data_IF_383842491074
#
_entry.id   IF_383842491074
#
_cell.length_a   1.000
_cell.length_b   1.000
_cell.length_c   1.000
_cell.angle_alpha   90.00
_cell.angle_beta   90.00
_cell.angle_gamma   90.00
#
_symmetry.space_group_name_H-M   'P 1'
#
loop_
_entity.id
_entity.type
_entity.pdbx_description
1 polymer ?
#
# COMPACT_ATOMS: atom_id res chain seq x y z
N UNK A 1 2.20 8.37 -19.13
CA UNK A 1 3.69 8.27 -17.50
C UNK A 1 3.28 6.55 -17.19
N UNK A 2 4.32 6.32 -16.47
CA UNK A 2 3.58 4.84 -15.51
C UNK A 2 4.51 5.17 -14.34
N UNK A 3 4.07 4.92 -13.51
CA UNK A 3 4.46 4.75 -12.03
C UNK A 3 4.75 3.30 -11.29
N UNK A 4 6.15 3.14 -10.87
CA UNK A 4 6.67 2.08 -10.29
C UNK A 4 6.07 2.37 -8.67
N UNK A 5 5.10 1.56 -7.67
CA UNK A 5 4.75 1.76 -6.37
C UNK A 5 6.14 1.45 -5.49
N UNK A 6 6.65 1.86 -4.47
CA UNK A 6 7.08 1.42 -3.51
C UNK A 6 6.12 1.15 -2.26
N UNK A 7 6.58 0.60 -1.15
CA UNK A 7 6.18 -0.12 0.26
C UNK A 7 5.34 1.39 0.63
N UNK A 8 5.78 2.42 0.75
CA UNK A 8 5.50 3.46 1.45
C UNK A 8 4.38 3.85 0.96
N UNK A 9 3.78 3.66 -0.28
CA UNK A 9 3.17 3.86 -1.16
C UNK A 9 1.68 3.15 -0.60
N UNK A 10 2.31 1.73 -0.97
CA UNK A 10 1.11 0.83 -0.66
C UNK A 10 0.44 0.81 0.68
N UNK A 11 1.53 0.83 1.96
CA UNK A 11 0.84 1.55 3.02
C UNK A 11 -0.05 2.40 3.16
N UNK A 12 0.41 3.79 2.64
CA UNK A 12 -0.40 4.86 2.62
C UNK A 12 -1.75 4.72 2.03
N UNK A 13 -2.04 3.92 0.79
CA UNK A 13 -2.98 3.55 0.35
C UNK A 13 -3.57 2.45 1.15
N UNK A 14 -3.25 1.52 2.36
CA UNK A 14 -4.11 0.81 2.97
C UNK A 14 -4.37 1.53 4.36
N UNK A 15 -3.54 2.11 4.99
CA UNK A 15 -3.97 2.82 6.53
C UNK A 15 -4.45 3.88 6.40
N UNK A 16 -5.60 3.88 6.65
CA UNK A 16 -6.45 5.42 6.78
C UNK A 16 -5.45 6.70 7.93
N UNK A 17 -5.11 5.76 8.44
CA UNK A 17 -4.39 6.20 9.61
C UNK A 17 -2.80 6.93 9.19
N UNK A 18 -2.29 6.49 8.51
CA UNK A 18 -1.33 6.52 7.52
C UNK A 18 -1.32 8.60 7.60
N UNK A 19 -0.01 9.51 7.54
CA UNK A 19 0.32 10.57 7.43
C UNK A 19 -0.31 11.05 5.79
N UNK A 20 0.03 10.07 5.10
CA UNK A 20 -0.23 10.47 3.40
C UNK A 20 -1.19 9.99 2.81
N UNK A 21 -2.30 9.04 3.64
CA UNK A 21 -2.96 8.24 3.28
C UNK A 21 -3.85 9.59 2.11
N UNK A 22 -4.62 10.81 2.63
CA UNK A 22 -5.36 11.36 1.58
C UNK A 22 -4.44 11.71 0.50
N UNK A 23 -3.19 11.73 0.41
CA UNK A 23 -2.52 11.98 -0.84
C UNK A 23 -2.45 10.95 -1.83
N UNK A 24 -2.25 9.86 -1.04
CA UNK A 24 -2.15 8.71 -2.23
C UNK A 24 -3.14 8.46 -2.45
N UNK A 25 -3.82 8.63 -2.09
CA UNK A 25 -5.69 8.49 -2.58
C UNK A 25 -6.11 8.93 -3.71
N UNK A 26 -5.86 11.00 -3.50
CA UNK A 26 -5.85 11.54 -4.31
C UNK A 26 -5.18 11.25 -5.78
N UNK A 27 -3.57 11.21 -5.28
CA UNK A 27 -2.77 10.86 -6.20
C UNK A 27 -3.43 10.00 -7.18
N UNK A 28 -3.58 8.33 -6.54
CA UNK A 28 -4.40 7.37 -7.33
C UNK A 28 -5.60 7.60 -8.36
N UNK A 29 -6.29 8.22 -7.57
CA UNK A 29 -7.34 8.49 -8.27
C UNK A 29 -7.82 9.21 -9.97
N UNK A 30 -6.33 10.59 -9.65
CA UNK A 30 -5.98 11.19 -10.40
C UNK A 30 -5.46 10.41 -11.74
N UNK A 31 -5.12 8.97 -11.83
CA UNK A 31 -4.21 8.52 -12.86
C UNK A 31 -5.00 8.01 -13.79
N UNK A 32 -4.82 7.79 -15.20
CA UNK A 32 -5.13 6.67 -15.95
C UNK A 32 -5.57 5.89 -16.44
N UNK A 33 -6.20 4.67 -15.91
CA UNK A 33 -6.31 3.17 -16.01
C UNK A 33 -5.25 2.50 -17.71
N UNK A 34 -4.32 1.84 -17.30
CA UNK A 34 -3.52 1.44 -16.10
C UNK A 34 -2.08 2.30 -16.05
N UNK A 35 -1.82 3.08 -15.19
CA UNK A 35 -0.54 3.53 -15.22
C UNK A 35 0.32 3.09 -14.25
N UNK A 36 0.16 2.16 -13.36
CA UNK A 36 1.18 2.28 -12.40
C UNK A 36 1.01 0.70 -12.19
N UNK A 37 2.48 0.22 -11.67
CA UNK A 37 2.63 -1.53 -11.22
C UNK A 37 3.60 -1.53 -9.69
N UNK A 38 3.20 -2.51 -9.53
CA UNK A 38 4.41 -2.99 -8.64
C UNK A 38 5.43 -4.49 -8.55
N UNK A 39 6.25 -4.71 -7.58
CA UNK A 39 7.07 -5.85 -8.31
C UNK A 39 7.04 -6.30 -6.43
N UNK A 40 7.68 -8.22 -6.88
CA UNK A 40 7.66 -8.74 -5.98
C UNK A 40 8.18 -8.14 -4.49
N UNK A 41 9.03 -7.88 -4.59
CA UNK A 41 10.24 -7.00 -3.61
C UNK A 41 9.29 -5.91 -2.63
N UNK A 42 8.72 -5.25 -3.75
CA UNK A 42 8.03 -4.63 -3.06
C UNK A 42 6.50 -4.66 -1.76
N UNK A 43 5.80 -5.67 -2.98
CA UNK A 43 4.68 -6.91 -2.02
C UNK A 43 5.07 -7.34 -0.96
N UNK A 44 6.11 -7.84 -0.96
CA UNK A 44 6.66 -8.81 -0.05
C UNK A 44 7.12 -7.67 1.64
N UNK A 45 7.99 -6.85 0.79
CA UNK A 45 7.87 -5.44 2.54
C UNK A 45 6.97 -5.46 2.42
N UNK A 46 5.79 -4.55 1.51
CA UNK A 46 4.44 -4.31 2.24
C UNK A 46 3.98 -5.34 3.26
N UNK A 47 4.00 -7.43 2.86
CA UNK A 47 2.99 -7.97 3.17
C UNK A 47 4.02 -8.06 4.66
N UNK A 48 5.31 -7.59 5.09
CA UNK A 48 6.27 -7.98 5.93
C UNK A 48 5.60 -7.44 7.44
N UNK A 49 5.24 -5.48 7.02
CA UNK A 49 5.27 -4.66 7.55
C UNK A 49 3.56 -4.90 8.17
N UNK A 50 2.61 -5.36 7.20
CA UNK A 50 1.32 -5.29 7.63
C UNK A 50 1.16 -6.31 8.29
N UNK A 51 1.53 -7.78 8.85
CA UNK A 51 1.59 -8.81 9.30
C UNK A 51 2.78 -8.89 10.46
N UNK A 52 3.03 -7.92 10.97
CA UNK A 52 3.67 -7.54 11.73
C UNK A 52 2.67 -7.14 13.34
N UNK A 53 3.12 -7.82 14.38
CA UNK A 53 2.07 -7.78 15.33
C UNK A 53 1.99 -6.27 15.93
N UNK A 54 2.93 -5.45 16.03
CA UNK A 54 3.49 -3.92 16.64
C UNK A 54 2.30 -3.55 15.74
N UNK A 55 2.05 -3.97 14.23
CA UNK A 55 0.75 -2.69 13.28
C UNK A 55 -0.19 -2.75 13.92
N UNK A 56 -0.87 -1.79 14.24
CA UNK A 56 -2.07 -1.12 14.70
C UNK A 56 -2.81 -1.79 13.69
N UNK A 57 -3.01 -1.47 12.58
CA UNK A 57 -4.24 -1.89 11.85
C UNK A 57 -3.71 -3.06 11.00
N UNK A 58 -2.88 -4.17 11.48
CA UNK A 58 -2.50 -5.26 10.78
C UNK A 58 -3.39 -6.34 10.68
N UNK A 59 -3.64 -6.49 9.52
CA UNK A 59 -4.22 -7.63 8.57
C UNK A 59 -3.90 -8.42 9.35
N UNK A 60 -4.98 -9.14 9.85
CA UNK A 60 -4.32 -10.85 10.40
C UNK A 60 -4.23 -11.56 9.48
N UNK A 61 -3.57 -12.43 9.40
CA UNK A 61 -3.49 -13.52 8.10
C UNK A 61 -4.32 -14.38 7.73
N UNK A 62 -5.60 -14.32 9.15
CA UNK A 62 -6.64 -14.69 8.84
C UNK A 62 -7.38 -14.25 8.11
N UNK A 63 -7.64 -12.93 8.22
CA UNK A 63 -8.77 -12.05 7.43
C UNK A 63 -8.25 -11.75 5.93
N UNK A 64 -7.35 -12.44 5.90
CA UNK A 64 -6.50 -12.18 4.01
C UNK A 64 -6.83 -13.61 3.73
N UNK A 65 -7.31 -14.34 3.62
CA UNK A 65 -7.61 -15.89 3.54
C UNK A 65 -8.95 -15.84 3.52
#
# INVERSE_FOLDING_TARGET
>A
MRFLLDVNVLLALLDSEHVHHGKAMSWLRGLATPSWASCPTTQNGFIRIVSHSGYRQGLSVQAAV
#
